data_IF_784352560331
#
_entry.id   IF_784352560331
#
_cell.length_a   1.000
_cell.length_b   1.000
_cell.length_c   1.000
_cell.angle_alpha   90.00
_cell.angle_beta   90.00
_cell.angle_gamma   90.00
#
_symmetry.space_group_name_H-M   'P 1'
#
loop_
_entity.id
_entity.type
_entity.pdbx_description
1 polymer ?
#
# COMPACT_ATOMS: atom_id res chain seq x y z
N UNK A 1 51.84 -67.80 -31.77
CA UNK A 1 51.18 -66.59 -32.41
C UNK A 1 49.89 -66.20 -31.20
N UNK A 2 50.54 -64.81 -30.23
CA UNK A 2 50.19 -64.80 -29.17
C UNK A 2 50.00 -63.27 -29.06
N UNK A 3 48.18 -63.12 -29.42
CA UNK A 3 47.11 -61.54 -28.98
C UNK A 3 47.28 -61.25 -28.37
N UNK A 4 48.04 -60.19 -27.49
CA UNK A 4 47.62 -59.60 -26.07
C UNK A 4 46.55 -58.57 -26.22
N UNK A 5 45.47 -58.68 -25.55
CA UNK A 5 44.43 -58.04 -25.16
C UNK A 5 44.84 -57.20 -24.39
N UNK A 6 44.97 -55.74 -24.65
CA UNK A 6 45.15 -54.20 -23.62
C UNK A 6 43.64 -53.72 -23.26
N UNK A 7 43.59 -53.67 -21.85
CA UNK A 7 42.08 -53.35 -21.32
C UNK A 7 42.17 -52.16 -21.10
N UNK A 8 41.18 -51.23 -22.00
CA UNK A 8 40.95 -49.77 -22.21
C UNK A 8 40.24 -49.51 -20.61
N UNK A 9 41.07 -48.57 -19.85
CA UNK A 9 40.31 -48.01 -18.55
C UNK A 9 39.29 -46.62 -18.82
N UNK A 10 38.30 -46.36 -18.98
CA UNK A 10 37.54 -45.55 -19.04
C UNK A 10 37.14 -45.02 -17.78
N UNK A 11 37.73 -43.84 -17.80
CA UNK A 11 37.72 -42.16 -16.53
C UNK A 11 36.36 -41.77 -16.59
N UNK A 12 35.71 -42.52 -15.76
CA UNK A 12 33.85 -42.05 -15.64
C UNK A 12 34.22 -40.09 -14.71
N UNK A 13 34.06 -39.30 -15.60
CA UNK A 13 33.83 -37.96 -15.14
C UNK A 13 32.47 -37.60 -14.43
N UNK A 14 32.29 -37.78 -13.17
CA UNK A 14 31.59 -37.56 -11.95
C UNK A 14 30.94 -36.04 -11.99
N UNK A 15 30.33 -35.22 -13.40
CA UNK A 15 29.77 -34.24 -13.17
C UNK A 15 28.90 -34.07 -11.92
N UNK A 16 29.64 -33.43 -10.50
CA UNK A 16 28.42 -32.74 -9.66
C UNK A 16 27.63 -31.88 -10.39
N UNK A 17 26.66 -31.78 -10.69
CA UNK A 17 25.29 -30.68 -10.81
C UNK A 17 24.84 -30.43 -9.72
N UNK A 18 26.17 -29.56 -8.83
CA UNK A 18 25.82 -28.66 -7.52
C UNK A 18 24.38 -28.04 -7.92
N UNK A 19 22.93 -28.60 -7.94
CA UNK A 19 21.72 -27.53 -7.53
C UNK A 19 21.97 -26.63 -6.73
N UNK A 20 22.60 -25.25 -7.11
CA UNK A 20 22.38 -24.11 -6.43
C UNK A 20 20.66 -23.88 -6.37
N UNK A 21 20.51 -24.66 -5.02
CA UNK A 21 18.75 -24.35 -4.84
C UNK A 21 19.09 -22.89 -4.66
N UNK A 22 17.73 -22.03 -5.61
CA UNK A 22 17.45 -20.61 -5.63
C UNK A 22 16.97 -20.14 -4.04
N UNK A 23 17.17 -19.62 -3.48
CA UNK A 23 16.95 -18.99 -2.01
C UNK A 23 15.17 -19.09 -1.66
N UNK A 24 14.77 -19.59 -1.07
CA UNK A 24 13.43 -19.95 -1.09
C UNK A 24 12.50 -18.28 -1.10
N UNK A 25 11.64 -18.07 -2.67
CA UNK A 25 10.55 -17.46 -2.37
C UNK A 25 9.75 -17.00 -1.35
N UNK A 26 9.13 -15.89 -1.41
CA UNK A 26 8.23 -15.55 0.45
C UNK A 26 7.11 -17.04 0.18
N UNK A 27 7.20 -17.20 1.48
CA UNK A 27 6.17 -18.29 1.96
C UNK A 27 4.60 -18.02 1.69
N UNK A 28 4.06 -19.05 1.11
CA UNK A 28 2.40 -18.75 1.04
C UNK A 28 1.36 -17.87 1.39
N UNK A 29 1.40 -18.24 2.86
CA UNK A 29 0.99 -17.47 4.45
C UNK A 29 1.89 -15.75 4.43
N UNK A 30 2.36 -15.76 4.02
CA UNK A 30 3.59 -14.18 4.47
C UNK A 30 2.55 -13.36 3.02
N UNK A 31 2.58 -14.16 1.97
CA UNK A 31 1.95 -13.28 0.75
C UNK A 31 0.66 -13.65 1.20
N UNK A 32 0.10 -14.26 1.72
CA UNK A 32 -1.81 -14.33 1.68
C UNK A 32 -1.75 -13.29 2.96
N UNK A 33 -0.90 -13.36 3.79
CA UNK A 33 -1.39 -12.05 4.70
C UNK A 33 -0.86 -10.79 4.38
N UNK A 34 -0.08 -10.50 3.48
CA UNK A 34 0.42 -9.22 2.80
C UNK A 34 -0.68 -8.53 2.01
N UNK A 35 -1.47 -9.49 0.90
CA UNK A 35 -2.57 -9.37 -0.14
C UNK A 35 -3.63 -9.08 0.80
N UNK A 36 -3.75 -9.74 2.01
CA UNK A 36 -4.87 -9.18 3.03
C UNK A 36 -4.66 -7.83 3.44
N UNK A 37 -3.29 -7.23 4.23
CA UNK A 37 -3.31 -5.87 4.44
C UNK A 37 -3.83 -5.30 3.18
N UNK A 38 -2.92 -5.20 1.61
CA UNK A 38 -3.39 -4.42 0.72
C UNK A 38 -4.95 -4.24 0.38
N UNK A 39 -5.23 -5.57 0.54
CA UNK A 39 -7.27 -6.08 0.36
C UNK A 39 -7.76 -4.54 1.43
N UNK A 40 -7.24 -4.67 2.48
CA UNK A 40 -7.63 -3.60 3.59
C UNK A 40 -7.63 -2.23 3.44
N UNK A 41 -6.66 -1.66 2.49
CA UNK A 41 -6.38 -0.12 2.51
C UNK A 41 -6.48 0.56 1.24
N UNK A 42 -6.75 -1.10 -0.05
CA UNK A 42 -7.39 -0.83 -1.24
C UNK A 42 -8.70 -0.21 -1.80
N UNK A 43 -9.41 0.05 -0.44
CA UNK A 43 -10.87 1.62 -1.07
C UNK A 43 -10.38 2.41 -0.40
N UNK A 44 -9.77 2.69 0.12
CA UNK A 44 -9.01 4.06 0.27
C UNK A 44 -8.27 4.60 -0.40
N UNK A 45 -7.21 3.93 -1.15
CA UNK A 45 -6.06 4.21 -2.01
C UNK A 45 -6.94 4.43 -3.04
N UNK A 46 -7.87 3.66 -3.78
CA UNK A 46 -9.03 4.07 -4.95
C UNK A 46 -9.66 5.10 -5.24
N UNK A 47 -10.31 5.44 -3.81
CA UNK A 47 -11.14 6.79 -3.71
C UNK A 47 -9.87 8.19 -3.70
N UNK A 48 -9.17 7.80 -2.97
CA UNK A 48 -7.51 8.76 -3.73
C UNK A 48 -7.29 9.12 -4.47
N UNK A 49 -6.94 7.99 -5.29
CA UNK A 49 -6.92 8.05 -6.95
C UNK A 49 -7.94 8.45 -7.81
N UNK A 50 -8.99 8.44 -7.56
CA UNK A 50 -10.12 8.72 -8.01
C UNK A 50 -10.62 10.24 -8.14
N UNK A 51 -10.08 10.58 -7.00
CA UNK A 51 -9.91 12.80 -7.04
C UNK A 51 -11.24 13.02 -6.71
N UNK A 52 -10.93 14.40 -6.11
CA UNK A 52 -12.76 14.96 -6.31
C UNK A 52 -12.68 15.18 -7.78
N UNK A 53 -13.96 15.05 -7.91
CA UNK A 53 -15.19 15.62 -8.94
C UNK A 53 -15.03 16.70 -9.33
N UNK A 54 -14.55 17.31 -10.58
CA UNK A 54 -13.98 18.66 -11.09
C UNK A 54 -15.20 18.69 -12.49
N UNK A 55 -16.58 18.82 -12.33
CA UNK A 55 -17.22 18.90 -13.19
C UNK A 55 -17.51 20.21 -13.59
N UNK A 56 -15.96 21.04 -13.87
CA UNK A 56 -16.38 22.43 -14.66
C UNK A 56 -16.90 23.50 -14.15
N UNK A 57 -17.59 23.35 -12.55
CA UNK A 57 -18.22 24.20 -11.78
C UNK A 57 -17.99 25.47 -11.05
N UNK A 58 -18.81 25.90 -10.73
CA UNK A 58 -18.59 27.28 -10.04
C UNK A 58 -17.75 26.89 -8.48
N UNK A 59 -17.32 27.79 -7.95
CA UNK A 59 -16.57 27.92 -6.64
C UNK A 59 -17.27 26.98 -5.54
N UNK A 60 -18.81 27.12 -5.81
CA UNK A 60 -19.26 26.68 -4.79
C UNK A 60 -19.87 25.24 -4.66
N UNK A 61 -19.37 24.76 -6.02
CA UNK A 61 -19.42 23.41 -6.85
C UNK A 61 -18.48 22.47 -6.59
N UNK A 62 -17.23 23.36 -6.75
CA UNK A 62 -15.85 22.89 -6.32
C UNK A 62 -15.68 22.45 -5.14
N UNK A 63 -15.80 23.65 -3.68
CA UNK A 63 -15.96 23.51 -2.57
C UNK A 63 -16.88 22.19 -2.03
N UNK A 64 -18.10 22.09 -2.66
CA UNK A 64 -18.92 21.04 -2.26
C UNK A 64 -18.41 19.81 -2.42
N UNK A 65 -18.10 19.42 -3.69
CA UNK A 65 -17.51 18.81 -4.22
C UNK A 65 -15.96 17.66 -3.45
N UNK A 66 -15.13 19.03 -3.07
CA UNK A 66 -13.69 18.75 -2.48
C UNK A 66 -13.97 18.47 -0.99
N UNK A 67 -15.22 18.59 -0.37
CA UNK A 67 -15.65 18.76 0.93
C UNK A 67 -16.07 16.94 0.98
N UNK A 68 -17.21 16.60 0.22
CA UNK A 68 -17.66 15.25 -0.25
C UNK A 68 -16.42 14.51 0.00
N UNK A 69 -15.64 14.80 -0.96
CA UNK A 69 -14.30 13.75 -1.50
C UNK A 69 -13.27 13.72 0.20
N UNK A 70 -13.35 14.62 0.87
CA UNK A 70 -12.61 14.61 2.04
C UNK A 70 -13.65 13.81 3.16
N UNK A 71 -15.03 13.61 2.77
CA UNK A 71 -15.77 13.08 3.77
C UNK A 71 -15.33 11.48 3.32
N UNK A 72 -15.29 11.29 2.14
CA UNK A 72 -15.55 9.89 1.25
C UNK A 72 -14.24 9.23 2.14
N UNK A 73 -13.36 9.90 1.77
CA UNK A 73 -11.89 9.61 1.92
C UNK A 73 -11.64 8.90 3.65
N UNK A 74 -12.18 9.78 4.53
CA UNK A 74 -12.15 9.61 5.99
C UNK A 74 -12.93 8.50 6.29
N UNK A 75 -14.06 8.21 5.57
CA UNK A 75 -15.46 6.86 5.79
C UNK A 75 -14.19 5.70 4.93
N UNK A 76 -13.29 5.90 4.04
CA UNK A 76 -12.73 4.48 3.77
C UNK A 76 -11.50 4.19 4.70
N UNK A 77 -11.35 5.44 5.09
CA UNK A 77 -10.09 4.99 5.90
C UNK A 77 -10.61 4.16 7.32
N UNK A 78 -11.72 4.71 7.91
CA UNK A 78 -12.47 4.21 9.19
C UNK A 78 -12.77 2.56 8.47
N UNK A 79 -13.46 2.24 7.62
CA UNK A 79 -13.11 1.08 6.68
C UNK A 79 -12.16 0.00 6.89
N UNK A 80 -11.12 1.01 6.47
CA UNK A 80 -9.79 0.37 6.28
C UNK A 80 -9.08 0.00 7.83
N UNK A 81 -9.36 0.63 8.95
CA UNK A 81 -8.68 0.67 9.59
C UNK A 81 -9.30 -0.19 10.57
N UNK A 82 -10.61 -0.58 10.28
CA UNK A 82 -11.30 -2.14 10.82
C UNK A 82 -10.78 -3.45 10.33
N UNK A 83 -10.78 -3.39 8.88
CA UNK A 83 -10.21 -4.30 8.08
C UNK A 83 -8.74 -4.77 8.39
N UNK A 84 -7.57 -3.42 8.78
CA UNK A 84 -6.76 -3.87 9.44
C UNK A 84 -6.31 -4.59 10.77
N UNK A 85 -7.86 -4.20 11.35
CA UNK A 85 -7.75 -4.50 12.64
C UNK A 85 -8.52 -6.41 12.79
N UNK A 86 -8.91 -6.80 11.52
CA UNK A 86 -9.59 -8.19 11.71
C UNK A 86 -8.26 -9.06 11.10
N UNK A 87 -7.34 -8.60 10.70
CA UNK A 87 -6.24 -9.37 9.97
C UNK A 87 -5.36 -9.84 11.14
N UNK A 88 -5.55 -11.29 11.32
CA UNK A 88 -4.78 -12.29 11.95
C UNK A 88 -3.40 -11.89 12.64
N UNK A 89 -2.62 -12.47 12.78
CA UNK A 89 -1.45 -11.97 13.59
C UNK A 89 -0.13 -12.37 12.20
N UNK A 90 0.85 -11.79 12.04
CA UNK A 90 1.42 -11.99 10.97
C UNK A 90 2.49 -13.28 11.04
N UNK A 91 2.64 -14.16 9.92
CA UNK A 91 3.57 -15.35 9.82
C UNK A 91 5.39 -14.80 9.71
N UNK A 92 5.23 -13.73 9.93
CA UNK A 92 6.85 -12.66 9.84
C UNK A 92 7.00 -12.30 11.25
N UNK A 93 8.43 -12.56 11.57
CA UNK A 93 8.45 -11.50 12.60
C UNK A 93 8.68 -10.08 12.71
N UNK A 94 8.22 -9.01 13.13
CA UNK A 94 7.91 -7.40 13.22
C UNK A 94 6.51 -7.63 12.22
N UNK A 95 6.17 -8.06 11.78
CA UNK A 95 5.03 -8.17 10.45
C UNK A 95 3.56 -7.52 11.85
N UNK A 96 3.48 -7.91 12.58
CA UNK A 96 2.46 -7.32 14.04
C UNK A 96 2.78 -5.45 14.24
N UNK A 97 3.61 -5.50 14.48
CA UNK A 97 4.64 -4.24 14.98
C UNK A 97 4.22 -3.43 13.63
N UNK A 98 4.02 -4.00 12.29
CA UNK A 98 4.19 -3.16 11.08
C UNK A 98 2.78 -2.13 11.11
N UNK A 99 1.82 -4.06 11.20
CA UNK A 99 0.38 -3.40 10.75
C UNK A 99 -0.19 -2.73 12.21
N UNK A 100 0.02 -2.74 13.62
CA UNK A 100 0.24 -1.74 14.39
C UNK A 100 0.48 -0.08 13.91
N UNK A 101 1.77 -0.05 13.83
CA UNK A 101 1.74 1.74 12.66
C UNK A 101 1.10 2.12 11.80
N UNK A 102 0.51 0.92 10.99
CA UNK A 102 0.05 1.30 9.79
C UNK A 102 -1.73 1.68 10.48
N UNK A 103 -1.98 1.45 11.39
CA UNK A 103 -3.13 1.47 11.97
C UNK A 103 -3.55 3.07 12.47
N UNK A 104 -2.12 3.24 13.12
CA UNK A 104 -2.19 4.52 13.68
C UNK A 104 -1.99 5.95 12.54
N UNK A 105 -1.23 5.34 11.95
CA UNK A 105 -0.65 6.45 10.79
C UNK A 105 -2.24 6.69 9.75
N UNK A 106 -2.90 5.30 9.77
CA UNK A 106 -3.94 5.47 9.20
C UNK A 106 -4.92 6.39 10.11
N UNK A 107 -5.15 6.28 11.46
CA UNK A 107 -6.36 6.92 12.18
C UNK A 107 -5.91 8.55 11.98
N UNK A 108 -4.15 9.06 12.00
CA UNK A 108 -3.71 10.30 12.07
C UNK A 108 -4.22 10.70 10.33
N UNK A 109 -4.32 10.10 9.43
CA UNK A 109 -4.55 10.29 8.37
C UNK A 109 -6.11 10.77 8.11
N UNK A 110 -6.86 9.91 8.56
CA UNK A 110 -8.51 10.23 8.81
C UNK A 110 -8.77 11.21 9.64
N UNK A 111 -8.76 11.63 10.63
CA UNK A 111 -8.35 12.71 11.87
C UNK A 111 -8.36 13.91 10.64
N UNK A 112 -6.81 13.88 10.35
CA UNK A 112 -6.29 15.16 8.93
C UNK A 112 -7.60 15.69 8.03
N UNK A 113 -7.69 14.09 7.36
CA UNK A 113 -9.30 14.35 6.67
C UNK A 113 -10.49 15.39 6.99
N UNK A 114 -11.23 15.05 8.14
CA UNK A 114 -11.76 15.49 8.86
C UNK A 114 -11.90 16.78 9.24
N UNK A 115 -10.30 17.21 9.81
CA UNK A 115 -10.37 18.71 10.26
C UNK A 115 -10.32 19.64 9.06
N UNK A 116 -9.49 19.16 7.81
CA UNK A 116 -9.41 19.40 6.49
C UNK A 116 -10.79 19.95 6.15
N UNK A 117 -11.92 18.89 6.31
CA UNK A 117 -13.16 19.01 5.72
C UNK A 117 -14.22 20.35 6.81
N UNK A 118 -13.14 19.87 7.95
CA UNK A 118 -14.40 20.85 8.66
C UNK A 118 -13.76 22.29 8.44
N UNK A 119 -12.41 22.60 7.95
CA UNK A 119 -12.26 23.60 7.27
C UNK A 119 -12.44 24.30 5.77
N UNK A 120 -12.76 23.63 5.36
CA UNK A 120 -13.13 23.47 3.95
C UNK A 120 -15.16 23.88 3.94
N UNK A 121 -15.38 23.33 4.64
CA UNK A 121 -17.02 23.21 4.90
C UNK A 121 -17.54 24.93 5.44
N UNK A 122 -16.90 25.44 5.96
CA UNK A 122 -16.82 26.73 6.81
C UNK A 122 -16.17 28.17 5.51
N UNK A 123 -15.96 27.86 4.45
CA UNK A 123 -15.31 28.66 3.43
C UNK A 123 -16.51 29.22 3.43
N UNK A 124 -16.63 30.90 3.33
CA UNK A 124 -17.41 31.44 2.13
C UNK A 124 -17.41 31.99 0.81
N UNK A 125 -18.09 30.95 -0.17
CA UNK A 125 -17.73 30.98 -1.33
C UNK A 125 -18.16 32.18 -1.97
N UNK A 126 -19.00 32.90 -1.62
CA UNK A 126 -18.96 34.59 -1.99
C UNK A 126 -18.20 35.69 -1.58
N UNK A 127 -17.60 35.45 -0.84
CA UNK A 127 -16.09 36.23 -0.20
C UNK A 127 -14.91 35.64 -1.04
N UNK A 128 -14.29 36.25 -2.14
CA UNK A 128 -13.03 35.60 -2.83
C UNK A 128 -11.76 35.67 -2.02
N UNK A 129 -11.94 36.47 -0.63
CA UNK A 129 -10.38 36.73 0.01
C UNK A 129 -10.88 35.42 1.21
N UNK A 130 -12.06 34.88 1.27
CA UNK A 130 -11.87 34.03 2.50
C UNK A 130 -11.59 32.38 1.89
N UNK A 131 -11.65 32.57 -0.10
CA UNK A 131 -11.63 31.23 -0.70
C UNK A 131 -10.49 31.49 -0.77
N UNK A 132 -9.52 32.74 -0.82
CA UNK A 132 -8.42 32.28 -1.24
C UNK A 132 -7.32 32.23 -0.07
N UNK A 133 -8.08 32.40 1.20
CA UNK A 133 -7.13 32.13 2.31
C UNK A 133 -7.63 30.66 2.79
N UNK A 134 -8.70 30.71 3.19
CA UNK A 134 -9.11 29.32 3.81
C UNK A 134 -8.96 28.21 2.99
N UNK A 135 -9.15 27.68 1.95
CA UNK A 135 -8.71 26.97 1.39
C UNK A 135 -7.38 26.55 1.73
N UNK A 136 -6.38 26.88 1.45
CA UNK A 136 -5.16 26.48 1.51
C UNK A 136 -4.56 26.20 2.63
N UNK A 137 -5.24 27.28 3.43
CA UNK A 137 -5.25 26.78 5.40
C UNK A 137 -5.80 25.65 5.75
N UNK A 138 -6.87 25.07 4.95
CA UNK A 138 -7.51 23.82 5.29
C UNK A 138 -7.05 22.41 4.73
N UNK A 139 -6.21 22.58 3.78
CA UNK A 139 -5.67 21.68 2.76
C UNK A 139 -3.75 21.74 3.55
N UNK A 140 -3.52 22.68 4.25
CA UNK A 140 -2.23 22.76 4.71
C UNK A 140 -1.84 21.73 6.01
N UNK A 141 -2.99 21.39 6.67
CA UNK A 141 -2.59 20.21 7.55
C UNK A 141 -3.05 18.64 6.85
N UNK A 142 -2.99 18.50 5.60
CA UNK A 142 -3.39 17.03 5.00
C UNK A 142 -1.92 17.01 4.92
N UNK A 143 -1.27 15.54 5.59
CA UNK A 143 -0.16 14.81 5.16
C UNK A 143 -0.48 14.40 4.00
N UNK A 144 1.34 13.73 3.55
CA UNK A 144 1.27 13.24 2.02
C UNK A 144 0.51 12.31 1.99
N UNK A 145 -0.39 11.61 1.48
CA UNK A 145 -0.39 10.60 1.11
C UNK A 145 0.35 9.44 1.09
N UNK A 146 -0.55 8.25 2.11
CA UNK A 146 0.50 7.36 2.39
C UNK A 146 0.73 6.40 1.46
N UNK A 147 1.82 5.97 1.27
CA UNK A 147 2.14 4.68 0.81
C UNK A 147 2.01 3.42 1.56
N UNK A 148 0.52 2.38 1.01
CA UNK A 148 0.23 1.52 2.05
C UNK A 148 1.49 0.17 2.08
N UNK A 149 2.32 0.17 1.04
CA UNK A 149 3.24 -0.44 1.24
C UNK A 149 4.94 -0.30 2.01
N UNK A 150 4.97 1.30 1.56
CA UNK A 150 6.31 1.58 2.25
C UNK A 150 6.61 0.99 2.88
N UNK A 151 5.76 0.75 4.45
CA UNK A 151 6.16 0.07 5.86
C UNK A 151 6.26 -1.81 5.58
N UNK A 152 5.63 -2.78 4.55
CA UNK A 152 5.79 -3.84 5.00
C UNK A 152 6.95 -3.39 3.88
N UNK A 153 7.31 -3.25 3.07
CA UNK A 153 8.62 -2.61 2.05
C UNK A 153 9.83 -2.51 3.10
N UNK A 154 9.65 -2.13 4.24
CA UNK A 154 10.87 -2.36 5.89
C UNK A 154 11.52 -3.16 5.80
N UNK A 155 10.14 -4.08 5.59
CA UNK A 155 10.83 -5.53 6.23
C UNK A 155 11.54 -6.91 4.88
N UNK A 156 12.52 -7.29 4.70
CA UNK A 156 12.58 -7.54 4.01
C UNK A 156 11.89 -8.73 3.46
N UNK A 157 11.47 -9.41 4.25
CA UNK A 157 10.54 -10.95 3.87
C UNK A 157 9.33 -10.59 3.63
N UNK A 158 8.58 -9.38 4.22
CA UNK A 158 7.43 -8.89 3.75
C UNK A 158 7.54 -8.04 2.22
N UNK A 159 8.57 -7.40 1.77
CA UNK A 159 8.90 -6.44 0.69
C UNK A 159 9.10 -7.77 -0.70
N UNK A 160 9.43 -8.85 -0.24
CA UNK A 160 9.55 -9.96 -1.46
C UNK A 160 7.91 -10.58 -1.27
N UNK A 161 7.25 -10.76 -0.13
CA UNK A 161 5.23 -10.94 -0.09
C UNK A 161 4.78 -10.40 -0.87
N UNK A 162 5.04 -9.00 -0.78
CA UNK A 162 4.48 -7.35 -1.51
C UNK A 162 4.79 -7.68 -3.03
N UNK A 163 5.82 -8.19 -3.68
CA UNK A 163 5.90 -8.15 -4.85
C UNK A 163 5.40 -9.60 -5.74
N UNK A 164 5.14 -10.42 -4.53
CA UNK A 164 4.66 -11.52 -4.99
C UNK A 164 2.66 -11.61 -4.72
N UNK A 165 2.10 -10.69 -3.90
CA UNK A 165 0.63 -10.20 -3.82
C UNK A 165 0.32 -9.80 -4.90
N UNK A 166 -1.40 -10.31 -5.44
CA UNK A 166 -1.86 -9.83 -6.49
C UNK A 166 -2.27 -8.46 -6.03
N UNK A 167 -2.87 -8.25 -4.99
CA UNK A 167 -3.46 -7.06 -4.49
C UNK A 167 -2.72 -6.47 -4.42
N UNK A 168 -1.30 -6.21 -3.56
CA UNK A 168 -0.55 -5.03 -3.51
C UNK A 168 -0.25 -4.30 -5.00
N UNK A 169 0.43 -5.03 -5.77
CA UNK A 169 0.24 -5.00 -7.23
C UNK A 169 -0.81 -4.32 -8.18
N UNK A 170 -2.17 -4.63 -7.74
CA UNK A 170 -3.29 -4.17 -8.53
C UNK A 170 -2.89 -2.47 -7.88
N UNK A 171 -2.48 -2.05 -6.36
CA UNK A 171 -2.98 -0.47 -5.72
C UNK A 171 -2.22 0.16 -6.90
N UNK A 172 -2.91 1.40 -6.47
CA UNK A 172 -2.68 2.56 -7.43
C UNK A 172 -1.17 3.05 -7.04
N UNK A 173 -0.53 2.85 -8.03
CA UNK A 173 0.99 3.81 -7.44
C UNK A 173 0.66 5.50 -7.55
N UNK A 174 0.98 5.86 -6.25
CA UNK A 174 0.98 7.34 -6.10
C UNK A 174 2.22 8.04 -7.29
N UNK A 175 1.81 8.68 -8.27
CA UNK A 175 2.74 9.13 -9.29
C UNK A 175 3.20 10.76 -8.67
#
# INVERSE_FOLDING_TARGET
MTRAIRPAIIAGVLVLAGCASAPPGPSPESVAWVDGVCGAVKPFVEAVAAGPATDGADAAAAIKSLSTFLDTGATKIDGSIAALGSIGPSPVPGGDEILARMREDYTAQRNALRDAKAGVDVIDVANPETLATGLPAALQALPPTLDPTKDLRSNTTLAEAVTAAPVCQALPTSG
#
